data_IF_244147453753
#
_entry.id   IF_244147453753
#
_cell.length_a   1.000
_cell.length_b   1.000
_cell.length_c   1.000
_cell.angle_alpha   90.00
_cell.angle_beta   90.00
_cell.angle_gamma   90.00
#
_symmetry.space_group_name_H-M   'P 1'
#
loop_
_entity.id
_entity.type
_entity.pdbx_description
1 polymer ?
#
# COMPACT_ATOMS: atom_id res chain seq x y z
N UNK A 1 35.55 -58.00 -8.26
CA UNK A 1 35.64 -56.47 -7.88
C UNK A 1 34.45 -55.87 -8.97
N UNK A 2 33.44 -55.07 -8.37
CA UNK A 2 32.64 -54.34 -8.95
C UNK A 2 32.75 -52.62 -8.15
N UNK A 3 32.74 -52.16 -8.92
CA UNK A 3 32.02 -50.55 -8.14
C UNK A 3 31.28 -50.03 -8.03
N UNK A 4 30.25 -50.08 -6.63
CA UNK A 4 29.33 -49.00 -6.66
C UNK A 4 29.19 -47.78 -7.24
N UNK A 5 28.18 -47.16 -8.22
CA UNK A 5 27.98 -45.96 -8.25
C UNK A 5 26.99 -45.52 -7.65
N UNK A 6 27.20 -44.28 -6.49
CA UNK A 6 26.43 -43.78 -5.73
C UNK A 6 26.52 -42.56 -6.09
N UNK A 7 25.03 -42.52 -6.42
CA UNK A 7 24.31 -40.96 -7.03
C UNK A 7 24.19 -39.89 -5.73
N UNK A 8 24.78 -38.47 -6.01
CA UNK A 8 24.31 -37.79 -4.99
C UNK A 8 23.25 -36.88 -5.71
N UNK A 9 22.52 -36.68 -6.10
CA UNK A 9 21.46 -35.80 -6.50
C UNK A 9 21.38 -34.81 -5.79
N UNK A 10 22.03 -33.89 -5.41
CA UNK A 10 21.99 -32.41 -4.65
C UNK A 10 20.12 -31.65 -5.06
N UNK A 11 19.48 -31.81 -4.28
CA UNK A 11 18.70 -31.42 -4.40
C UNK A 11 18.40 -29.93 -4.29
N UNK A 12 17.79 -29.28 -5.91
CA UNK A 12 17.60 -27.85 -5.85
C UNK A 12 16.76 -27.65 -5.08
N UNK A 13 16.87 -27.15 -4.46
CA UNK A 13 15.60 -27.02 -3.48
C UNK A 13 14.90 -25.49 -3.91
N UNK A 14 13.33 -25.36 -4.81
CA UNK A 14 12.79 -24.04 -5.09
C UNK A 14 12.58 -23.51 -3.74
N UNK A 15 13.59 -21.92 -3.95
CA UNK A 15 13.24 -20.52 -3.37
C UNK A 15 12.35 -20.26 -4.34
N UNK A 16 11.38 -20.44 -4.20
CA UNK A 16 10.26 -19.74 -5.25
C UNK A 16 9.87 -18.21 -4.43
N UNK A 17 10.88 -17.51 -5.58
CA UNK A 17 9.68 -16.19 -5.55
C UNK A 17 8.37 -16.54 -5.42
N UNK A 18 7.45 -15.38 -4.76
CA UNK A 18 6.37 -14.92 -4.81
C UNK A 18 5.58 -15.27 -6.20
N UNK A 19 4.88 -16.11 -6.24
CA UNK A 19 3.72 -16.68 -7.88
C UNK A 19 3.82 -15.05 -8.24
N UNK A 20 4.72 -14.94 -9.31
CA UNK A 20 4.12 -13.34 -10.35
C UNK A 20 2.75 -13.71 -10.62
N UNK A 21 1.53 -12.99 -10.61
CA UNK A 21 0.44 -12.59 -11.45
C UNK A 21 0.60 -12.80 -12.89
N UNK A 22 2.07 -12.72 -13.60
CA UNK A 22 2.19 -13.01 -14.66
C UNK A 22 2.88 -14.39 -15.65
N UNK A 23 2.92 -15.63 -14.35
CA UNK A 23 3.33 -16.64 -14.55
C UNK A 23 3.00 -17.22 -15.70
N UNK A 24 1.31 -17.23 -15.95
CA UNK A 24 1.01 -18.05 -17.84
C UNK A 24 1.13 -17.25 -18.34
N UNK A 25 1.70 -16.38 -18.64
CA UNK A 25 2.16 -15.23 -20.04
C UNK A 25 3.41 -14.77 -20.70
N UNK A 26 4.11 -15.42 -19.50
CA UNK A 26 5.78 -15.24 -19.70
C UNK A 26 6.26 -16.60 -20.25
N UNK A 27 7.31 -16.52 -21.42
CA UNK A 27 7.57 -18.17 -21.68
C UNK A 27 8.87 -18.73 -20.38
N UNK A 28 8.30 -20.29 -21.04
CA UNK A 28 9.02 -20.79 -20.11
C UNK A 28 10.92 -20.77 -19.42
N UNK A 29 11.41 -20.62 -18.80
CA UNK A 29 12.56 -20.23 -19.10
C UNK A 29 12.86 -18.47 -18.39
N UNK A 30 12.21 -17.81 -19.07
CA UNK A 30 12.43 -16.29 -18.45
C UNK A 30 12.48 -15.95 -17.36
N UNK A 31 14.19 -15.51 -16.83
CA UNK A 31 14.06 -14.90 -15.47
C UNK A 31 13.77 -13.57 -15.43
N UNK A 32 12.96 -13.45 -14.24
CA UNK A 32 12.80 -11.99 -13.79
C UNK A 32 13.45 -11.37 -12.80
N UNK A 33 14.47 -10.17 -13.52
CA UNK A 33 15.16 -9.66 -12.61
C UNK A 33 14.83 -8.56 -11.70
N UNK A 34 14.56 -8.36 -10.88
CA UNK A 34 14.65 -7.26 -9.57
C UNK A 34 15.73 -6.11 -9.71
N UNK A 35 15.12 -4.67 -10.46
CA UNK A 35 16.39 -3.76 -10.41
C UNK A 35 16.75 -3.21 -9.03
N UNK A 36 15.98 -3.32 -7.82
CA UNK A 36 16.22 -3.82 -6.14
C UNK A 36 15.07 -2.20 -5.79
N UNK A 37 14.52 -1.86 -4.48
CA UNK A 37 14.42 -1.70 -3.57
C UNK A 37 13.97 0.55 -4.53
N UNK A 38 13.92 0.80 -5.54
CA UNK A 38 13.61 2.19 -5.70
C UNK A 38 12.25 2.71 -6.08
N UNK A 39 12.36 4.32 -5.20
CA UNK A 39 11.60 5.10 -5.06
C UNK A 39 12.28 6.47 -5.77
N UNK A 40 11.37 7.61 -5.90
CA UNK A 40 10.97 8.72 -6.69
C UNK A 40 12.38 9.24 -5.54
N UNK A 41 12.20 9.25 -4.38
CA UNK A 41 12.66 9.78 -3.10
C UNK A 41 14.44 9.53 -3.32
N UNK A 42 14.86 8.62 -3.63
CA UNK A 42 15.82 7.75 -3.11
C UNK A 42 16.14 6.18 -4.32
N UNK A 43 17.41 5.91 -4.34
CA UNK A 43 17.47 4.18 -4.51
C UNK A 43 17.98 3.84 -3.34
N UNK A 44 16.79 2.99 -2.67
CA UNK A 44 17.03 2.02 -1.18
C UNK A 44 17.70 0.83 -1.40
N UNK A 45 17.90 -0.17 -3.01
CA UNK A 45 18.56 -1.30 -2.79
C UNK A 45 19.25 -1.43 -4.13
N UNK A 46 20.16 -2.25 -3.99
CA UNK A 46 21.24 -2.43 -5.74
C UNK A 46 21.20 -4.48 -5.58
N UNK A 47 20.54 -4.56 -6.69
CA UNK A 47 20.30 -5.78 -7.30
C UNK A 47 22.18 -6.46 -7.10
N UNK A 48 22.60 -7.54 -6.70
CA UNK A 48 23.78 -7.81 -6.65
C UNK A 48 24.17 -9.65 -7.05
N UNK A 49 22.58 -10.17 -7.21
CA UNK A 49 22.84 -11.43 -7.45
C UNK A 49 21.55 -11.16 -8.77
N UNK A 50 21.59 -11.38 -9.68
CA UNK A 50 20.59 -11.30 -10.73
C UNK A 50 19.68 -12.44 -10.84
N UNK A 51 20.59 -13.85 -10.44
CA UNK A 51 20.01 -15.15 -10.53
C UNK A 51 19.06 -15.37 -9.34
N UNK A 52 19.51 -14.78 -8.38
CA UNK A 52 18.78 -15.38 -6.80
C UNK A 52 17.89 -14.09 -6.29
N UNK A 53 17.61 -12.74 -7.44
CA UNK A 53 17.39 -11.77 -7.21
C UNK A 53 17.67 -10.82 -5.69
N UNK A 54 19.30 -10.90 -5.40
CA UNK A 54 19.83 -10.35 -4.08
C UNK A 54 19.87 -8.83 -4.06
N UNK A 55 19.45 -8.58 -3.54
CA UNK A 55 19.03 -6.35 -3.14
C UNK A 55 19.61 -6.75 -1.76
N UNK A 56 20.90 -5.33 -1.84
CA UNK A 56 21.57 -5.03 -0.78
C UNK A 56 20.97 -3.21 -0.67
N UNK A 57 21.24 -3.23 0.80
CA UNK A 57 20.94 -1.54 0.38
C UNK A 57 22.20 -0.41 0.39
N UNK A 58 22.00 0.29 -0.11
CA UNK A 58 22.81 1.83 -0.58
C UNK A 58 23.57 2.53 0.68
N UNK A 59 24.16 1.53 1.29
CA UNK A 59 24.97 1.47 2.96
C UNK A 59 25.46 3.50 2.90
N UNK A 60 26.04 3.65 1.39
CA UNK A 60 26.92 4.70 1.18
C UNK A 60 26.58 6.11 1.05
N UNK A 61 25.10 5.75 0.53
CA UNK A 61 24.54 6.67 -0.01
C UNK A 61 23.52 7.60 0.50
N UNK A 62 22.57 6.57 1.54
CA UNK A 62 21.49 6.39 2.33
C UNK A 62 21.98 5.94 3.74
N UNK A 63 21.57 6.70 4.94
CA UNK A 63 21.26 6.29 6.13
C UNK A 63 19.57 5.98 6.39
N UNK A 64 19.74 4.36 6.73
CA UNK A 64 18.46 3.96 7.06
C UNK A 64 18.28 3.19 8.62
N UNK A 65 16.81 3.74 8.64
CA UNK A 65 16.61 3.64 10.14
C UNK A 65 15.29 2.56 9.66
N UNK A 66 14.69 2.38 11.28
CA UNK A 66 14.02 0.92 10.49
C UNK A 66 13.09 0.82 11.91
N UNK A 67 11.76 0.26 11.97
CA UNK A 67 10.36 -0.06 13.12
C UNK A 67 10.03 -1.53 12.62
N UNK A 68 10.22 -2.06 13.19
CA UNK A 68 9.49 -3.56 13.22
C UNK A 68 7.72 -3.47 12.83
N UNK A 69 7.38 -4.19 11.69
CA UNK A 69 5.77 -4.05 11.24
C UNK A 69 5.20 -3.74 12.53
N UNK A 70 5.22 -5.27 13.31
CA UNK A 70 3.79 -5.01 14.43
C UNK A 70 4.72 -4.22 15.58
N UNK A 71 5.35 -3.95 16.11
CA UNK A 71 6.08 -2.71 17.15
C UNK A 71 5.30 -1.21 16.63
N UNK A 72 5.28 -0.83 15.11
CA UNK A 72 5.20 -0.09 14.33
C UNK A 72 3.39 0.38 14.74
N UNK A 73 2.75 -0.73 14.33
CA UNK A 73 1.15 -0.92 14.15
C UNK A 73 0.64 -0.59 15.52
N UNK A 74 1.21 -1.04 16.59
CA UNK A 74 1.19 -0.77 18.27
C UNK A 74 1.63 0.14 18.26
N UNK A 75 2.33 1.12 17.75
CA UNK A 75 2.15 3.14 18.22
C UNK A 75 3.78 2.94 18.79
N UNK A 76 4.78 1.56 18.61
CA UNK A 76 6.21 1.80 18.76
C UNK A 76 6.72 2.68 18.09
N UNK A 77 8.04 2.89 18.80
CA UNK A 77 8.89 4.20 17.92
C UNK A 77 10.56 3.43 18.57
N UNK A 78 10.55 1.90 18.48
CA UNK A 78 11.76 1.75 18.63
C UNK A 78 12.89 1.74 17.19
N UNK A 79 13.13 2.83 16.83
CA UNK A 79 14.10 2.70 15.90
C UNK A 79 15.39 1.60 15.64
N UNK A 80 15.47 0.82 14.82
CA UNK A 80 16.51 -0.03 14.89
C UNK A 80 17.23 0.58 13.50
N UNK A 81 18.88 0.16 13.87
CA UNK A 81 19.79 -0.07 12.54
C UNK A 81 19.73 -1.36 11.23
N UNK A 82 20.62 -1.13 10.55
CA UNK A 82 20.28 -2.49 9.42
C UNK A 82 21.18 -3.49 10.24
N UNK A 83 22.02 -3.36 10.91
CA UNK A 83 22.77 -4.14 11.76
C UNK A 83 21.98 -5.08 12.84
N UNK A 84 20.82 -4.73 13.32
CA UNK A 84 19.69 -5.05 14.19
C UNK A 84 18.75 -6.00 13.61
N UNK A 85 18.10 -5.79 12.05
CA UNK A 85 17.29 -6.66 11.63
C UNK A 85 17.30 -7.89 11.65
N UNK A 86 16.56 -8.62 11.14
CA UNK A 86 16.30 -10.19 11.65
C UNK A 86 15.74 -10.46 10.40
N UNK A 87 16.28 -11.73 10.08
CA UNK A 87 15.87 -12.72 9.04
C UNK A 87 14.42 -13.04 9.07
N UNK A 88 13.79 -12.94 7.80
CA UNK A 88 12.29 -13.26 7.60
C UNK A 88 11.07 -12.05 8.01
N UNK A 89 11.99 -11.12 9.22
CA UNK A 89 10.82 -10.18 9.74
C UNK A 89 10.66 -8.50 8.68
N UNK A 90 9.46 -8.56 8.88
CA UNK A 90 8.82 -7.35 7.94
C UNK A 90 9.18 -5.67 9.00
N UNK A 91 9.73 -4.62 7.98
CA UNK A 91 9.77 -3.40 8.56
C UNK A 91 9.70 -2.27 7.84
N UNK A 92 9.00 -1.33 8.64
CA UNK A 92 9.00 0.09 8.04
C UNK A 92 10.29 0.65 7.87
N UNK A 93 10.33 0.85 6.75
CA UNK A 93 11.66 1.75 6.41
C UNK A 93 11.27 3.58 6.76
N UNK A 94 12.54 4.08 7.21
CA UNK A 94 12.76 5.27 7.20
C UNK A 94 14.20 6.27 6.69
N UNK A 95 14.22 6.71 6.00
CA UNK A 95 15.51 7.17 5.14
C UNK A 95 15.87 8.30 5.26
N UNK A 96 17.41 8.46 5.56
CA UNK A 96 17.95 10.33 5.68
C UNK A 96 18.64 10.28 3.96
N UNK A 97 19.13 11.10 2.99
CA UNK A 97 19.39 10.76 2.02
C UNK A 97 20.16 12.35 2.41
N UNK A 98 21.03 12.03 0.77
CA UNK A 98 21.91 13.25 0.91
C UNK A 98 21.38 14.71 0.77
N UNK A 99 20.23 14.53 -0.10
CA UNK A 99 19.21 15.50 -0.81
C UNK A 99 18.38 16.23 0.18
N UNK A 100 18.57 16.33 1.27
CA UNK A 100 17.82 16.77 2.28
C UNK A 100 16.69 16.12 2.77
N UNK A 101 16.40 15.00 2.50
CA UNK A 101 15.35 14.24 3.22
C UNK A 101 16.17 13.42 4.60
N UNK A 102 15.30 13.75 5.67
CA UNK A 102 16.12 13.50 7.21
C UNK A 102 15.01 12.37 7.92
N UNK A 103 15.28 11.29 8.23
CA UNK A 103 14.60 10.62 9.35
C UNK A 103 12.91 10.60 8.29
N UNK A 104 13.24 10.15 6.79
CA UNK A 104 11.61 10.15 6.45
C UNK A 104 11.20 9.01 6.25
N UNK A 105 9.72 9.21 6.67
CA UNK A 105 9.11 8.16 6.59
C UNK A 105 8.42 8.04 5.22
N UNK A 106 8.73 7.01 5.13
CA UNK A 106 8.85 5.99 3.68
C UNK A 106 7.71 5.49 3.44
N UNK A 107 6.58 5.06 4.54
CA UNK A 107 5.89 4.41 4.52
C UNK A 107 5.82 2.97 3.59
N UNK A 108 7.19 2.11 3.68
CA UNK A 108 7.13 1.14 2.91
C UNK A 108 7.60 -0.05 4.44
N UNK A 109 6.70 -1.00 3.63
CA UNK A 109 7.51 -1.99 4.38
C UNK A 109 8.49 -2.99 3.56
N UNK A 110 9.93 -3.37 4.12
CA UNK A 110 10.39 -3.73 3.42
C UNK A 110 10.91 -5.09 4.79
N UNK A 111 11.23 -6.48 3.78
CA UNK A 111 11.48 -7.86 4.56
C UNK A 111 13.13 -7.70 4.32
N UNK A 112 13.42 -8.63 5.34
CA UNK A 112 15.10 -9.16 5.55
C UNK A 112 14.61 -10.74 4.63
N UNK A 113 15.50 -10.84 3.39
CA UNK A 113 15.37 -11.95 2.79
C UNK A 113 16.24 -12.77 3.48
N UNK A 114 17.57 -12.12 3.59
CA UNK A 114 18.40 -12.79 4.09
C UNK A 114 19.32 -12.58 4.56
N UNK A 115 20.68 -13.34 5.20
CA UNK A 115 21.84 -11.80 5.42
C UNK A 115 23.23 -12.31 4.58
N UNK A 116 23.64 -11.27 4.16
CA UNK A 116 25.16 -11.41 3.45
C UNK A 116 25.92 -10.89 4.16
N UNK A 117 26.94 -11.74 4.87
CA UNK A 117 27.74 -11.55 6.55
C UNK A 117 27.11 -10.41 7.25
N UNK A 118 27.31 -9.52 7.31
CA UNK A 118 26.55 -8.88 8.27
C UNK A 118 25.42 -7.68 7.68
N UNK A 119 25.51 -7.68 6.59
CA UNK A 119 24.50 -6.89 5.63
C UNK A 119 23.22 -7.94 5.29
N UNK A 120 22.23 -6.98 6.06
CA UNK A 120 20.70 -7.62 5.38
C UNK A 120 20.56 -7.48 4.07
N UNK A 121 19.89 -8.21 3.25
CA UNK A 121 19.05 -8.18 2.07
C UNK A 121 18.06 -8.02 2.05
N UNK A 122 17.42 -6.38 1.53
CA UNK A 122 15.92 -6.14 1.76
C UNK A 122 15.10 -6.33 0.30
N UNK A 123 13.60 -6.90 0.34
CA UNK A 123 13.12 -6.82 -0.97
C UNK A 123 11.78 -5.98 -0.16
N UNK A 124 11.65 -5.39 -1.49
CA UNK A 124 9.90 -4.71 -1.03
C UNK A 124 9.19 -5.54 -1.15
N UNK A 125 8.19 -5.24 0.31
CA UNK A 125 6.84 -6.31 -0.08
C UNK A 125 6.06 -5.10 -0.50
N UNK A 126 4.96 -4.40 0.41
CA UNK A 126 3.92 -3.19 -0.05
C UNK A 126 4.26 -1.99 0.78
N UNK A 127 3.40 -0.66 0.16
CA UNK A 127 2.98 0.07 1.22
C UNK A 127 2.30 -0.28 2.37
N UNK A 128 2.97 0.91 3.58
CA UNK A 128 2.41 0.20 4.71
C UNK A 128 0.74 0.55 5.01
N UNK A 129 0.46 2.17 4.44
CA UNK A 129 -0.90 2.78 4.61
C UNK A 129 -0.91 3.50 3.79
N UNK A 130 -2.46 3.48 3.16
CA UNK A 130 -2.71 4.51 1.94
C UNK A 130 -2.77 4.03 0.67
N UNK A 131 -2.58 2.99 0.55
CA UNK A 131 -2.51 1.84 -1.00
C UNK A 131 -3.57 1.04 -0.78
N UNK A 132 -4.42 0.75 -2.26
CA UNK A 132 -4.99 -0.51 -2.13
C UNK A 132 -5.02 -0.75 -3.67
N UNK A 133 -5.41 -2.38 -4.00
CA UNK A 133 -5.29 -2.96 -4.82
C UNK A 133 -6.19 -3.72 -5.19
N UNK A 134 -7.83 -3.50 -6.22
CA UNK A 134 -8.42 -4.54 -6.48
C UNK A 134 -8.31 -5.57 -7.45
N UNK A 135 -7.79 -5.37 -8.74
CA UNK A 135 -7.73 -5.97 -9.64
C UNK A 135 -6.23 -5.46 -10.50
N UNK A 136 -5.09 -5.34 -9.72
CA UNK A 136 -4.16 -5.31 -9.88
C UNK A 136 -3.41 -3.71 -10.34
N UNK A 137 -4.31 -2.67 -10.16
CA UNK A 137 -4.51 -1.30 -10.38
C UNK A 137 -3.89 -0.95 -8.59
N UNK A 138 -2.84 0.15 -9.02
CA UNK A 138 -2.22 0.36 -6.97
C UNK A 138 -2.91 1.99 -7.17
N UNK A 139 -3.71 2.40 -6.88
CA UNK A 139 -4.41 3.84 -6.28
C UNK A 139 -3.97 4.06 -4.69
N UNK A 140 -3.69 5.34 -4.64
CA UNK A 140 -2.89 5.96 -3.73
C UNK A 140 -3.88 6.87 -2.80
N UNK A 141 -3.74 7.02 -1.46
CA UNK A 141 -4.89 7.47 -1.04
C UNK A 141 -4.81 9.20 -1.53
N UNK A 142 -3.29 9.78 -1.70
CA UNK A 142 -3.22 10.95 -2.52
C UNK A 142 -4.25 11.14 -3.48
N UNK A 143 -3.83 10.65 -4.71
CA UNK A 143 -4.85 10.13 -5.43
C UNK A 143 -6.46 10.58 -5.37
N UNK A 144 -7.12 9.77 -4.23
CA UNK A 144 -8.06 10.21 -3.78
C UNK A 144 -8.71 11.33 -3.20
N UNK A 145 -7.42 11.67 -2.28
CA UNK A 145 -7.79 12.80 -1.83
C UNK A 145 -8.00 14.26 -3.12
N UNK A 146 -7.08 14.41 -4.08
CA UNK A 146 -6.59 15.06 -4.96
C UNK A 146 -8.32 15.36 -5.43
N UNK A 147 -8.48 13.84 -6.49
CA UNK A 147 -9.90 13.90 -7.09
C UNK A 147 -10.36 14.11 -6.31
N UNK A 148 -11.17 13.89 -4.99
CA UNK A 148 -12.31 14.27 -4.41
C UNK A 148 -12.34 15.75 -4.32
N UNK A 149 -11.22 16.43 -3.65
CA UNK A 149 -11.24 17.66 -3.45
C UNK A 149 -11.47 18.55 -5.01
N UNK A 150 -10.85 18.18 -6.03
CA UNK A 150 -11.28 19.16 -7.19
C UNK A 150 -12.74 18.57 -7.40
N UNK A 151 -13.18 17.21 -7.06
CA UNK A 151 -14.76 17.39 -7.89
C UNK A 151 -15.59 17.34 -6.52
N UNK A 152 -15.56 17.81 -5.58
CA UNK A 152 -16.39 18.39 -4.54
C UNK A 152 -16.77 19.94 -4.77
N UNK A 153 -15.51 20.56 -4.85
CA UNK A 153 -15.23 21.65 -5.33
C UNK A 153 -15.64 22.55 -6.69
N UNK A 154 -15.64 21.35 -8.12
CA UNK A 154 -15.99 21.67 -8.74
C UNK A 154 -18.11 21.63 -8.70
N UNK A 155 -18.33 20.73 -7.80
CA UNK A 155 -20.01 20.87 -7.70
C UNK A 155 -20.40 21.46 -6.42
N UNK A 156 -19.73 22.22 -6.03
CA UNK A 156 -19.90 22.89 -4.80
C UNK A 156 -20.52 22.37 -3.15
N UNK A 157 -19.93 20.62 -3.23
CA UNK A 157 -20.05 20.52 -2.33
C UNK A 157 -18.91 20.94 -1.26
N UNK A 158 -18.82 20.84 0.29
CA UNK A 158 -18.17 21.19 0.89
C UNK A 158 -18.06 20.05 1.95
N UNK A 159 -16.83 18.91 1.57
CA UNK A 159 -16.49 17.86 2.41
C UNK A 159 -16.25 18.02 3.62
N UNK A 160 -16.87 17.78 4.75
CA UNK A 160 -16.26 17.49 6.16
C UNK A 160 -15.21 16.85 6.34
N UNK A 161 -15.93 15.21 5.95
CA UNK A 161 -15.45 13.98 5.93
C UNK A 161 -15.28 13.12 5.20
N UNK A 162 -14.79 12.37 5.02
CA UNK A 162 -14.75 11.11 3.27
C UNK A 162 -13.62 9.52 3.81
N UNK A 163 -14.00 8.84 3.23
CA UNK A 163 -12.93 7.77 3.19
C UNK A 163 -13.66 6.60 2.05
N UNK A 164 -12.69 6.09 1.35
CA UNK A 164 -12.54 5.36 0.22
C UNK A 164 -12.27 3.87 0.80
N UNK A 165 -13.49 3.36 0.11
CA UNK A 165 -13.09 1.33 0.75
C UNK A 165 -12.81 0.59 -0.65
N UNK A 166 -11.87 0.50 -0.55
CA UNK A 166 -11.26 -1.02 -1.35
C UNK A 166 -12.14 -2.04 -1.10
N UNK A 167 -13.26 -2.77 -1.51
CA UNK A 167 -13.90 -4.21 -1.96
C UNK A 167 -13.19 -4.78 -2.84
N UNK A 168 -12.76 -5.87 -2.85
CA UNK A 168 -11.86 -7.32 -3.92
C UNK A 168 -12.61 -8.03 -4.07
N UNK A 169 -14.23 -8.33 -3.22
CA UNK A 169 -14.85 -8.95 -3.63
C UNK A 169 -15.77 -8.59 -4.37
N UNK A 170 -16.23 -7.35 -4.54
CA UNK A 170 -18.05 -6.48 -5.47
C UNK A 170 -16.90 -5.67 -6.83
N UNK A 171 -15.46 -5.87 -6.60
CA UNK A 171 -14.25 -5.24 -7.43
C UNK A 171 -14.60 -3.50 -7.81
N UNK A 172 -14.74 -3.01 -6.19
CA UNK A 172 -15.57 -1.59 -6.66
C UNK A 172 -14.61 -1.05 -5.54
N UNK A 173 -14.43 0.43 -5.72
CA UNK A 173 -14.52 1.19 -4.71
C UNK A 173 -15.84 2.03 -4.52
N UNK A 174 -15.83 1.97 -3.29
CA UNK A 174 -16.95 3.07 -2.20
C UNK A 174 -16.64 4.27 -1.87
N UNK A 175 -17.11 5.29 -1.88
CA UNK A 175 -16.40 6.62 -1.31
C UNK A 175 -17.74 7.02 -0.49
N UNK A 176 -17.26 6.77 0.69
CA UNK A 176 -18.17 7.54 1.87
C UNK A 176 -18.09 9.10 2.20
N UNK A 177 -19.25 9.92 2.23
CA UNK A 177 -19.09 11.43 2.48
C UNK A 177 -20.11 11.82 3.35
N UNK A 178 -19.44 12.31 4.34
CA UNK A 178 -19.93 13.42 5.22
C UNK A 178 -19.52 14.69 4.89
N UNK A 179 -20.78 15.65 4.24
CA UNK A 179 -21.01 17.04 3.70
C UNK A 179 -21.37 17.90 5.10
N UNK A 180 -20.34 19.17 5.00
CA UNK A 180 -20.40 20.19 6.10
C UNK A 180 -21.99 21.12 5.93
N UNK A 181 -22.93 20.53 4.76
CA UNK A 181 -24.25 21.13 4.30
C UNK A 181 -25.51 20.20 4.19
N UNK A 182 -26.52 19.64 4.92
CA UNK A 182 -27.03 18.96 5.26
C UNK A 182 -27.80 19.01 3.73
N UNK A 183 -27.94 20.03 2.76
CA UNK A 183 -28.38 19.98 1.31
C UNK A 183 -27.81 18.71 0.59
N UNK A 184 -28.95 17.89 -0.22
CA UNK A 184 -28.69 16.92 -1.00
C UNK A 184 -27.27 17.24 -2.01
N UNK A 185 -26.48 16.75 -2.03
CA UNK A 185 -26.01 16.66 -3.78
C UNK A 185 -26.12 15.71 -4.51
N UNK A 186 -25.50 15.76 -5.94
CA UNK A 186 -26.01 14.68 -6.36
C UNK A 186 -24.50 13.61 -6.56
N UNK A 187 -25.01 12.39 -5.99
CA UNK A 187 -24.18 11.68 -5.56
C UNK A 187 -22.96 10.88 -6.99
N UNK A 188 -24.20 10.84 -7.80
CA UNK A 188 -23.94 10.19 -9.27
C UNK A 188 -23.39 11.55 -9.84
N UNK A 189 -23.38 12.62 -10.07
CA UNK A 189 -22.21 13.46 -10.85
C UNK A 189 -21.21 13.64 -9.62
N UNK A 190 -21.10 13.76 -8.47
CA UNK A 190 -19.74 13.49 -7.84
C UNK A 190 -19.13 12.17 -7.61
N UNK A 191 -19.89 10.86 -8.06
CA UNK A 191 -18.92 9.89 -8.39
C UNK A 191 -18.40 9.48 -9.78
N UNK A 192 -19.33 10.24 -11.12
CA UNK A 192 -18.54 10.32 -12.06
C UNK A 192 -17.27 11.35 -12.05
N UNK A 193 -17.77 12.37 -11.69
CA UNK A 193 -16.05 12.94 -11.34
C UNK A 193 -15.01 12.69 -10.97
N UNK A 194 -15.21 12.09 -9.65
CA UNK A 194 -14.20 11.09 -9.21
C UNK A 194 -14.11 10.10 -9.77
N UNK A 195 -14.76 9.22 -10.43
CA UNK A 195 -14.56 8.12 -11.35
C UNK A 195 -13.38 8.58 -12.20
N UNK A 196 -14.19 9.65 -12.92
CA UNK A 196 -12.94 10.56 -14.12
C UNK A 196 -11.45 11.04 -13.56
N UNK A 197 -11.81 11.30 -12.47
CA UNK A 197 -10.21 12.15 -11.75
C UNK A 197 -9.07 11.39 -11.16
N UNK A 198 -9.78 10.15 -11.18
CA UNK A 198 -8.70 8.74 -11.05
C UNK A 198 -8.31 8.30 -11.93
N UNK A 199 -9.32 7.55 -13.28
CA UNK A 199 -8.89 7.81 -14.25
C UNK A 199 -7.42 8.58 -14.83
N UNK A 200 -7.92 9.93 -15.22
CA UNK A 200 -6.90 10.89 -15.53
C UNK A 200 -5.75 10.66 -14.63
N UNK A 201 -5.48 10.60 -13.27
CA UNK A 201 -4.47 10.24 -12.43
C UNK A 201 -3.56 8.70 -12.68
N UNK A 202 -4.19 8.26 -12.74
CA UNK A 202 -3.77 6.42 -12.53
C UNK A 202 -4.22 5.69 -13.54
N UNK A 203 -3.06 5.46 -14.95
CA UNK A 203 -3.04 4.69 -15.79
C UNK A 203 -3.71 3.24 -15.99
N UNK A 204 -3.45 2.36 -14.74
CA UNK A 204 -3.34 1.23 -14.01
C UNK A 204 -4.92 1.16 -13.92
N UNK A 205 -5.74 2.26 -13.16
CA UNK A 205 -6.91 2.08 -12.74
C UNK A 205 -7.71 2.51 -13.89
N UNK A 206 -7.70 3.61 -15.02
CA UNK A 206 -7.96 3.91 -16.40
C UNK A 206 -8.07 2.49 -17.06
N UNK A 207 -7.18 1.65 -17.10
CA UNK A 207 -7.39 0.46 -17.82
C UNK A 207 -8.07 -0.39 -17.37
N UNK A 208 -8.13 -1.22 -15.80
CA UNK A 208 -8.91 -2.14 -15.42
C UNK A 208 -10.68 -1.48 -15.09
N UNK A 209 -10.77 -0.20 -15.24
CA UNK A 209 -12.28 0.72 -15.37
C UNK A 209 -12.31 0.46 -17.07
N UNK A 210 -11.60 0.63 -17.84
CA UNK A 210 -11.52 0.38 -19.34
C UNK A 210 -12.25 -0.62 -19.75
N UNK A 211 -11.70 -1.76 -19.49
CA UNK A 211 -11.76 -3.34 -19.42
C UNK A 211 -12.76 -3.69 -18.63
N UNK A 212 -13.86 -2.98 -18.04
CA UNK A 212 -14.94 -3.63 -17.18
C UNK A 212 -14.26 -4.81 -15.89
N UNK A 213 -12.58 -4.77 -15.91
CA UNK A 213 -12.58 -5.77 -14.80
C UNK A 213 -12.67 -5.31 -13.37
N UNK A 214 -12.75 -3.41 -13.16
CA UNK A 214 -13.01 -2.66 -12.25
C UNK A 214 -14.54 -2.10 -12.05
N UNK A 215 -15.27 -2.12 -11.33
CA UNK A 215 -16.76 -1.40 -11.35
C UNK A 215 -16.45 0.30 -11.18
N UNK A 216 -17.08 0.83 -11.42
CA UNK A 216 -17.69 2.14 -11.25
C UNK A 216 -17.60 2.91 -9.78
N UNK A 217 -16.82 3.53 -9.43
CA UNK A 217 -17.14 4.29 -8.05
C UNK A 217 -18.46 4.97 -7.68
N UNK A 218 -18.91 4.18 -6.02
CA UNK A 218 -20.24 4.49 -5.78
C UNK A 218 -19.59 5.35 -4.81
N UNK A 219 -20.84 6.48 -4.73
CA UNK A 219 -20.69 7.51 -3.32
C UNK A 219 -21.60 7.40 -2.63
N UNK A 220 -21.39 7.40 -1.10
CA UNK A 220 -22.70 6.78 -0.71
C UNK A 220 -22.59 8.18 0.52
N UNK A 221 -23.32 8.77 0.90
CA UNK A 221 -23.74 10.30 1.45
C UNK A 221 -23.68 9.66 3.11
N UNK A 222 -22.92 9.89 3.67
CA UNK A 222 -23.09 10.01 5.38
C UNK A 222 -23.92 10.51 5.74
N UNK A 223 -24.86 10.55 7.71
CA UNK A 223 -25.69 10.76 8.01
C UNK A 223 -24.22 12.28 8.93
N UNK A 224 -24.50 13.46 9.51
CA UNK A 224 -23.61 14.28 10.06
C UNK A 224 -23.38 13.38 11.23
N UNK A 225 -22.07 13.76 11.69
CA UNK A 225 -21.67 13.49 12.74
C UNK A 225 -20.73 12.03 12.51
N UNK A 226 -20.74 11.35 11.74
CA UNK A 226 -20.42 9.90 11.01
C UNK A 226 -18.81 10.10 11.60
N UNK A 227 -17.92 10.87 10.90
CA UNK A 227 -16.34 11.12 11.26
C UNK A 227 -16.14 11.34 12.29
N UNK A 228 -16.91 11.81 13.26
CA UNK A 228 -16.90 12.06 14.53
C UNK A 228 -16.79 10.89 15.24
N UNK A 229 -17.91 10.09 15.19
CA UNK A 229 -18.19 8.71 15.35
C UNK A 229 -17.54 8.06 15.52
N UNK A 230 -16.65 7.60 13.75
CA UNK A 230 -15.59 6.75 13.70
C UNK A 230 -14.73 7.38 14.27
N UNK A 231 -14.03 8.22 14.37
CA UNK A 231 -12.54 8.46 15.39
C UNK A 231 -12.79 8.09 16.65
N UNK A 232 -14.20 8.46 17.25
CA UNK A 232 -14.24 7.80 18.57
C UNK A 232 -13.89 6.03 19.11
N UNK A 233 -15.07 5.41 17.63
CA UNK A 233 -14.44 4.05 17.75
C UNK A 233 -13.06 3.94 17.37
N UNK A 234 -12.23 4.46 16.45
CA UNK A 234 -10.78 3.89 16.41
C UNK A 234 -10.14 4.35 17.90
N UNK A 235 -10.30 5.63 18.46
CA UNK A 235 -9.88 6.09 19.50
C UNK A 235 -9.61 4.58 21.11
N UNK A 236 -11.33 4.33 20.48
CA UNK A 236 -11.65 3.48 21.50
C UNK A 236 -10.39 1.68 21.28
N UNK A 237 -11.11 1.60 20.18
CA UNK A 237 -10.02 0.76 19.59
C UNK A 237 -8.10 0.76 20.01
N UNK A 238 -7.94 1.45 20.76
CA UNK A 238 -6.64 1.84 21.01
C UNK A 238 -5.56 3.10 20.48
N UNK A 239 -6.01 4.01 19.43
CA UNK A 239 -4.96 4.59 18.66
C UNK A 239 -5.67 5.97 19.55
N UNK A 240 -4.22 5.89 19.90
CA UNK A 240 -4.01 7.41 20.42
C UNK A 240 -4.71 9.28 20.06
N UNK A 241 -5.21 9.44 20.38
CA UNK A 241 -6.32 10.84 20.26
C UNK A 241 -5.88 11.70 19.47
N UNK A 242 -4.25 12.23 20.16
CA UNK A 242 -3.63 12.75 19.42
C UNK A 242 -2.60 13.10 18.49
N UNK A 243 -2.85 11.60 18.07
CA UNK A 243 -2.56 11.26 17.10
C UNK A 243 -3.27 10.77 15.90
N UNK A 244 -5.04 10.73 15.77
CA UNK A 244 -5.54 10.44 14.89
C UNK A 244 -5.25 11.13 13.54
N UNK A 245 -5.27 10.35 12.80
CA UNK A 245 -4.94 11.18 11.44
C UNK A 245 -6.46 10.13 10.63
N UNK A 246 -7.14 10.56 10.29
CA UNK A 246 -7.69 9.97 9.03
C UNK A 246 -7.43 9.60 7.44
N UNK A 247 -7.41 8.13 7.51
CA UNK A 247 -6.99 7.35 6.31
C UNK A 247 -7.99 7.45 5.52
N UNK A 248 -8.23 7.96 4.18
CA UNK A 248 -9.22 8.18 3.39
C UNK A 248 -9.12 7.08 2.28
N UNK A 249 -8.26 6.36 2.12
CA UNK A 249 -8.01 4.90 1.50
C UNK A 249 -7.48 4.01 2.32
N UNK A 250 -8.51 2.64 2.25
CA UNK A 250 -7.88 1.60 2.87
C UNK A 250 -8.72 0.30 2.22
N UNK A 251 -8.51 -0.90 2.50
CA UNK A 251 -9.48 -1.91 2.53
C UNK A 251 -10.51 -2.35 3.48
N UNK A 252 -11.40 -2.70 2.04
CA UNK A 252 -12.99 -2.69 3.61
C UNK A 252 -12.93 -3.35 4.47
N UNK A 253 -11.74 -4.89 4.43
CA UNK A 253 -11.79 -5.81 5.31
C UNK A 253 -11.14 -5.32 6.16
N UNK A 254 -10.17 -4.30 6.35
CA UNK A 254 -9.43 -3.55 7.15
C UNK A 254 -10.18 -2.62 7.83
N UNK A 255 -11.32 -2.10 7.75
CA UNK A 255 -12.02 -1.56 8.47
C UNK A 255 -13.50 -1.81 9.01
N UNK A 256 -12.91 -2.23 10.07
CA UNK A 256 -14.12 -3.03 11.22
C UNK A 256 -15.10 -1.63 11.34
N UNK A 257 -14.67 -0.57 10.78
CA UNK A 257 -16.48 0.40 11.09
C UNK A 257 -17.19 0.47 9.96
N UNK A 258 -18.65 0.14 10.45
CA UNK A 258 -19.79 -0.26 9.05
C UNK A 258 -20.39 1.12 8.89
N UNK A 259 -19.68 1.86 7.96
CA UNK A 259 -19.97 2.79 7.02
C UNK A 259 -21.45 3.16 6.61
N UNK A 260 -21.80 1.63 5.96
CA UNK A 260 -22.90 1.59 5.22
C UNK A 260 -24.23 1.49 6.23
N UNK A 261 -23.93 1.18 7.15
CA UNK A 261 -25.03 1.88 8.97
C UNK A 261 -24.74 3.41 9.00
N UNK A 262 -24.25 3.86 8.80
CA UNK A 262 -24.19 5.10 8.40
C UNK A 262 -24.45 5.97 7.41
N UNK A 263 -24.92 5.42 6.57
CA UNK A 263 -25.52 5.91 5.14
C UNK A 263 -26.48 6.72 5.02
N UNK A 264 -27.26 7.79 4.54
CA UNK A 264 -28.38 8.10 3.97
C UNK A 264 -29.41 7.39 3.01
N UNK A 265 -30.27 6.85 3.04
CA UNK A 265 -30.81 5.99 2.17
C UNK A 265 -31.06 6.87 0.94
N UNK A 266 -30.58 6.07 -0.20
CA UNK A 266 -30.14 6.32 -1.52
C UNK A 266 -31.64 6.47 -2.27
#
# INVERSE_FOLDING_TARGET
MAQPQGDHDLDRRQLRCSPSPAAGSIPAGTSIIELGYIASEFQGTVNIDAAENVCVPTLLDNFFEFVEREAREAGGRDYLLLDELQEGCEYYVFVTTQDGLYRYDMNDIVQVTRMINATPCLEFVQKGKGVTSITGEKLYEKQVLDTVMAATARLGVSPKFFVMLADQEEAAYTLYLEASRREPFDSSGLANAVDRGLREANIEYDGKRGSGRLSPVEIKKLRPGTGGEFRADRVAAGQRDSQFKYLHLQYAHECPFDFSAHAEPG
#
